data_IF_428417816019
#
_entry.id   IF_428417816019
#
_cell.length_a   1.000
_cell.length_b   1.000
_cell.length_c   1.000
_cell.angle_alpha   90.00
_cell.angle_beta   90.00
_cell.angle_gamma   90.00
#
_symmetry.space_group_name_H-M   'P 1'
#
loop_
_entity.id
_entity.type
_entity.pdbx_description
1 polymer ?
#
# COMPACT_ATOMS: atom_id res chain seq x y z
N UNK A 1 10.84 -25.21 -14.22
CA UNK A 1 10.33 -25.71 -12.45
C UNK A 1 8.30 -25.53 -12.97
N UNK A 2 7.68 -26.31 -12.72
CA UNK A 2 6.58 -27.21 -12.76
C UNK A 2 5.53 -25.98 -11.78
N UNK A 3 4.22 -25.41 -12.67
CA UNK A 3 3.15 -24.65 -11.49
C UNK A 3 2.63 -25.40 -10.25
N UNK A 4 3.34 -26.94 -10.21
CA UNK A 4 3.33 -27.51 -9.17
C UNK A 4 3.86 -26.49 -7.64
N UNK A 5 5.08 -26.87 -8.06
CA UNK A 5 5.97 -26.39 -7.02
C UNK A 5 6.14 -24.92 -7.03
N UNK A 6 5.25 -24.06 -7.56
CA UNK A 6 5.01 -22.78 -7.24
C UNK A 6 3.83 -22.34 -5.98
N UNK A 7 2.74 -23.48 -5.78
CA UNK A 7 1.37 -23.81 -5.37
C UNK A 7 2.16 -24.03 -4.08
N UNK A 8 2.96 -24.95 -3.95
CA UNK A 8 3.78 -25.24 -2.47
C UNK A 8 4.24 -24.64 -2.24
N UNK A 9 5.35 -23.79 -2.42
CA UNK A 9 5.99 -22.16 -1.87
C UNK A 9 4.89 -21.08 -1.71
N UNK A 10 3.60 -21.22 -2.39
CA UNK A 10 2.42 -20.15 -2.20
C UNK A 10 2.09 -20.60 -0.75
N UNK A 11 1.71 -22.13 -0.66
CA UNK A 11 1.27 -22.43 1.01
C UNK A 11 1.83 -22.59 1.85
N UNK A 12 3.26 -22.49 1.69
CA UNK A 12 4.32 -22.35 3.05
C UNK A 12 4.18 -20.92 3.47
N UNK A 13 4.30 -19.59 2.46
CA UNK A 13 4.26 -18.21 2.90
C UNK A 13 3.12 -18.13 3.42
N UNK A 14 1.46 -18.45 2.97
CA UNK A 14 0.66 -18.22 3.64
C UNK A 14 -0.05 -19.01 5.09
N UNK A 15 0.99 -20.49 5.30
CA UNK A 15 -0.09 -20.87 6.60
C UNK A 15 0.94 -20.01 7.48
N UNK A 16 2.12 -19.26 7.29
CA UNK A 16 2.15 -18.44 8.49
C UNK A 16 1.40 -17.01 8.80
N UNK A 17 0.73 -16.92 7.92
CA UNK A 17 -0.36 -15.94 8.47
C UNK A 17 -1.82 -16.51 8.68
N UNK A 18 -2.01 -17.79 8.80
CA UNK A 18 -3.00 -18.10 9.58
C UNK A 18 -3.32 -18.82 11.06
N UNK A 19 -2.63 -18.02 12.13
CA UNK A 19 -2.97 -18.32 13.48
C UNK A 19 -3.13 -17.22 14.03
N UNK A 20 -4.84 -17.26 14.83
CA UNK A 20 -5.19 -16.62 15.54
C UNK A 20 -6.48 -15.62 15.29
N UNK A 21 -7.65 -16.30 14.94
CA UNK A 21 -9.24 -15.90 14.90
C UNK A 21 -10.15 -17.60 14.45
N UNK A 22 -10.16 -17.98 16.15
CA UNK A 22 -11.18 -19.22 15.71
C UNK A 22 -12.67 -18.33 15.86
N UNK A 23 -13.36 -18.04 15.25
CA UNK A 23 -14.57 -17.36 15.79
C UNK A 23 -15.98 -18.57 15.34
N UNK A 24 -16.59 -18.72 16.43
CA UNK A 24 -17.20 -20.10 16.62
C UNK A 24 -18.28 -19.19 16.21
N UNK A 25 -18.74 -19.77 15.28
CA UNK A 25 -20.59 -19.94 14.33
C UNK A 25 -21.17 -20.27 14.58
N UNK A 26 -22.48 -20.44 15.71
CA UNK A 26 -23.02 -21.48 16.07
C UNK A 26 -24.33 -20.87 15.37
N UNK A 27 -24.58 -21.79 14.13
CA UNK A 27 -25.76 -21.61 13.33
C UNK A 27 -26.66 -22.42 14.36
N UNK A 28 -27.88 -21.70 15.14
CA UNK A 28 -29.48 -22.11 15.45
C UNK A 28 -30.28 -22.13 14.33
N UNK A 29 -30.71 -23.31 13.58
CA UNK A 29 -31.86 -23.46 12.86
C UNK A 29 -33.39 -23.87 13.46
N UNK A 30 -33.83 -23.31 14.03
CA UNK A 30 -34.98 -23.32 14.53
C UNK A 30 -35.95 -23.76 13.21
N UNK A 31 -36.44 -24.53 12.52
CA UNK A 31 -38.11 -25.21 12.15
C UNK A 31 -39.05 -24.21 12.43
N UNK A 32 -39.87 -24.21 11.86
CA UNK A 32 -41.58 -23.51 12.53
C UNK A 32 -42.17 -25.31 12.40
N UNK A 33 -43.23 -25.65 13.76
CA UNK A 33 -44.11 -25.95 13.37
C UNK A 33 -45.43 -25.30 13.52
N UNK A 34 -46.11 -26.09 12.51
CA UNK A 34 -47.64 -25.78 11.90
C UNK A 34 -48.86 -25.99 12.88
N UNK A 35 -49.69 -24.98 13.35
CA UNK A 35 -50.45 -25.17 14.03
C UNK A 35 -51.83 -24.58 13.65
N UNK A 36 -53.10 -24.29 13.49
CA UNK A 36 -54.19 -24.05 13.06
C UNK A 36 -55.06 -24.39 13.90
N UNK A 37 -55.70 -23.06 14.52
CA UNK A 37 -57.06 -23.28 15.20
C UNK A 37 -57.69 -21.75 14.59
N UNK A 38 -58.89 -21.32 13.96
CA UNK A 38 -59.50 -20.52 13.76
C UNK A 38 -60.27 -19.69 14.72
N UNK A 39 -60.62 -18.69 14.19
CA UNK A 39 -62.04 -18.23 15.50
C UNK A 39 -61.90 -16.84 13.97
N UNK A 40 -63.25 -16.56 13.88
CA UNK A 40 -64.08 -15.82 13.02
C UNK A 40 -64.67 -14.63 13.93
N UNK A 41 -64.68 -13.40 13.48
CA UNK A 41 -65.47 -12.30 14.30
C UNK A 41 -64.89 -10.77 13.67
N UNK A 42 -65.22 -9.79 13.76
CA UNK A 42 -65.85 -9.17 12.32
C UNK A 42 -65.25 -7.64 12.51
N UNK A 43 -64.57 -7.30 11.36
CA UNK A 43 -64.83 -6.06 10.81
C UNK A 43 -63.87 -4.85 11.38
N UNK A 44 -62.63 -4.51 11.14
CA UNK A 44 -61.92 -3.60 11.30
C UNK A 44 -61.01 -3.29 10.39
N UNK A 45 -60.95 -2.23 10.05
CA UNK A 45 -60.35 -1.36 9.01
C UNK A 45 -59.05 -1.77 8.66
N UNK A 46 -58.86 -2.87 7.42
CA UNK A 46 -57.52 -2.51 6.82
C UNK A 46 -56.37 -1.35 7.12
N UNK A 47 -55.31 -1.35 8.48
CA UNK A 47 -54.36 -0.60 7.94
C UNK A 47 -53.42 -0.99 7.41
N UNK A 48 -52.99 -0.83 6.00
CA UNK A 48 -51.54 -1.70 5.66
C UNK A 48 -50.49 -0.81 6.01
N UNK A 49 -49.91 -1.58 7.38
CA UNK A 49 -48.38 -0.88 7.67
C UNK A 49 -47.60 -1.47 6.33
N UNK A 50 -47.42 -0.35 5.77
CA UNK A 50 -45.71 -0.57 4.84
C UNK A 50 -44.82 -0.60 5.50
N UNK A 51 -44.39 -1.48 5.63
CA UNK A 51 -42.79 -1.91 6.39
C UNK A 51 -41.85 -1.11 4.98
N UNK A 52 -41.94 0.25 5.87
CA UNK A 52 -40.84 1.49 5.43
C UNK A 52 -39.03 0.25 5.92
N UNK A 53 -38.46 0.38 4.67
CA UNK A 53 -36.92 -0.12 4.74
C UNK A 53 -36.60 0.95 5.87
N UNK A 54 -36.13 0.86 6.73
CA UNK A 54 -35.14 1.90 7.33
C UNK A 54 -34.26 2.72 6.49
N UNK A 55 -34.25 3.83 6.26
CA UNK A 55 -33.40 4.83 5.72
C UNK A 55 -32.33 4.70 6.32
N UNK A 56 -30.80 4.87 5.74
CA UNK A 56 -29.45 4.71 6.27
C UNK A 56 -29.35 6.18 7.65
N UNK A 57 -29.46 5.46 8.93
CA UNK A 57 -29.37 6.45 10.09
C UNK A 57 -28.65 7.66 9.93
N UNK A 58 -28.59 9.19 10.30
CA UNK A 58 -27.93 10.00 10.32
C UNK A 58 -27.09 10.32 10.92
N UNK A 59 -26.36 9.29 11.61
CA UNK A 59 -25.07 8.86 11.51
C UNK A 59 -24.15 8.38 10.64
N UNK A 60 -25.05 7.68 9.89
CA UNK A 60 -24.52 6.97 8.56
C UNK A 60 -23.89 8.14 7.77
N UNK A 61 -25.19 9.18 7.31
CA UNK A 61 -24.90 9.72 6.61
C UNK A 61 -23.85 11.04 6.38
N UNK A 62 -23.83 11.04 7.83
CA UNK A 62 -23.00 12.41 8.38
C UNK A 62 -21.35 11.22 7.99
N UNK A 63 -21.08 10.37 8.44
CA UNK A 63 -19.69 9.51 8.27
C UNK A 63 -20.02 9.16 6.82
N UNK A 64 -20.69 8.99 5.86
CA UNK A 64 -20.04 8.81 4.30
C UNK A 64 -20.24 10.40 4.18
N UNK A 65 -20.15 11.13 4.37
CA UNK A 65 -20.43 12.80 3.84
C UNK A 65 -18.85 13.37 4.32
N UNK A 66 -18.55 12.44 5.82
CA UNK A 66 -17.31 13.47 5.78
C UNK A 66 -15.88 12.48 4.95
N UNK A 67 -15.93 11.17 5.10
CA UNK A 67 -15.45 10.02 4.44
C UNK A 67 -14.86 10.92 2.98
N UNK A 68 -16.36 10.94 1.87
CA UNK A 68 -16.43 12.21 0.87
C UNK A 68 -15.95 13.06 0.77
N UNK A 69 -15.89 14.28 1.75
CA UNK A 69 -14.92 15.09 1.85
C UNK A 69 -13.65 15.04 1.72
N UNK A 70 -13.04 13.90 2.81
CA UNK A 70 -11.77 13.58 3.06
C UNK A 70 -10.87 13.19 1.59
N UNK A 71 -11.91 11.93 1.18
CA UNK A 71 -11.32 11.58 -0.22
C UNK A 71 -11.13 12.55 -1.41
N UNK A 72 -11.97 14.11 -1.03
CA UNK A 72 -11.76 15.02 -2.43
C UNK A 72 -10.20 15.93 -2.23
N UNK A 73 -10.58 16.00 -1.06
CA UNK A 73 -9.24 16.75 -0.23
C UNK A 73 -7.18 16.05 -0.37
N UNK A 74 -7.70 14.54 0.02
CA UNK A 74 -6.18 13.90 -0.75
C UNK A 74 -6.41 13.91 -2.13
N UNK A 75 -7.30 13.97 -3.10
CA UNK A 75 -7.50 14.01 -4.44
C UNK A 75 -6.76 15.52 -5.18
N UNK A 76 -7.82 16.41 -4.57
CA UNK A 76 -7.12 17.54 -4.56
C UNK A 76 -5.76 17.84 -4.30
N UNK A 77 -5.01 17.04 -3.27
CA UNK A 77 -3.64 17.26 -2.86
C UNK A 77 -2.73 16.74 -3.78
N UNK A 78 -2.80 15.67 -4.15
CA UNK A 78 -2.52 14.68 -5.12
C UNK A 78 -2.18 15.26 -6.05
N UNK A 79 -2.97 16.22 -6.91
CA UNK A 79 -3.19 17.58 -7.80
C UNK A 79 -2.45 18.00 -8.03
N UNK A 80 -2.26 18.91 -6.51
CA UNK A 80 -1.35 20.09 -6.78
C UNK A 80 -0.11 20.02 -6.41
N UNK A 81 -0.27 18.83 -5.76
CA UNK A 81 1.32 18.42 -5.16
C UNK A 81 2.37 17.69 -6.47
N UNK A 82 1.43 16.61 -7.21
CA UNK A 82 2.18 16.53 -8.51
C UNK A 82 2.19 17.55 -9.44
N UNK A 83 1.51 18.46 -9.80
CA UNK A 83 1.85 19.84 -10.69
C UNK A 83 2.99 20.64 -10.00
N UNK A 84 3.03 20.82 -8.62
CA UNK A 84 4.29 21.29 -8.70
C UNK A 84 5.51 20.64 -8.54
N UNK A 85 5.66 19.46 -8.15
CA UNK A 85 6.69 18.13 -8.70
C UNK A 85 7.35 18.44 -10.19
N UNK A 86 5.98 18.38 -11.49
CA UNK A 86 6.32 18.01 -12.42
C UNK A 86 7.12 19.59 -13.11
N UNK A 87 6.93 20.75 -12.30
CA UNK A 87 7.30 21.94 -12.42
C UNK A 87 8.69 22.11 -11.96
N UNK A 88 9.73 21.07 -11.36
CA UNK A 88 11.11 20.94 -10.92
C UNK A 88 11.69 21.30 -12.09
N UNK A 89 12.37 22.06 -12.27
CA UNK A 89 13.59 21.59 -13.26
C UNK A 89 14.59 20.46 -13.38
N UNK A 90 15.40 20.11 -14.78
CA UNK A 90 16.60 19.05 -14.54
C UNK A 90 17.54 19.27 -13.53
N UNK A 91 18.02 20.89 -13.35
CA UNK A 91 18.97 20.62 -12.47
C UNK A 91 18.32 20.60 -11.16
N UNK A 92 17.22 20.89 -10.86
CA UNK A 92 16.72 20.53 -9.29
C UNK A 92 16.61 18.97 -8.67
N UNK A 93 15.98 18.52 -10.13
CA UNK A 93 16.34 17.24 -9.97
C UNK A 93 16.80 16.20 -9.96
N UNK A 94 18.05 16.84 -10.83
CA UNK A 94 19.85 16.04 -10.81
C UNK A 94 20.09 16.56 -9.21
N UNK A 95 20.00 17.55 -8.73
CA UNK A 95 20.33 18.03 -7.29
C UNK A 95 19.82 16.77 -6.32
N UNK A 96 18.38 16.86 -6.27
CA UNK A 96 17.49 16.21 -5.56
C UNK A 96 17.64 14.53 -5.33
N UNK A 97 18.31 14.20 -6.40
CA UNK A 97 18.80 12.71 -6.58
C UNK A 97 20.45 12.53 -6.34
N UNK A 98 21.15 13.20 -6.05
CA UNK A 98 22.37 13.86 -5.22
C UNK A 98 22.50 13.39 -4.19
N UNK A 99 21.90 14.43 -3.61
CA UNK A 99 21.62 15.04 -1.87
C UNK A 99 20.40 13.47 -1.37
N UNK A 100 19.89 13.13 -1.64
CA UNK A 100 18.97 11.83 -1.11
C UNK A 100 20.06 10.79 -1.74
N UNK A 101 20.77 10.55 -2.71
CA UNK A 101 21.63 9.19 -2.75
C UNK A 101 22.75 9.50 -2.01
N UNK A 102 23.48 10.33 -1.29
CA UNK A 102 24.15 10.73 -0.02
C UNK A 102 23.38 10.46 1.32
N UNK A 103 22.20 10.46 1.61
CA UNK A 103 21.64 10.57 2.65
C UNK A 103 21.39 9.21 2.88
N UNK A 104 20.78 8.56 1.67
CA UNK A 104 20.16 7.13 1.39
C UNK A 104 21.63 6.08 1.58
N UNK A 105 22.88 6.18 0.73
CA UNK A 105 23.66 5.19 1.52
C UNK A 105 24.40 5.40 3.03
N UNK A 106 24.31 7.07 3.50
CA UNK A 106 25.07 6.84 4.73
C UNK A 106 23.63 6.22 6.04
N UNK A 107 22.47 6.22 5.70
CA UNK A 107 21.36 5.44 6.38
C UNK A 107 21.92 4.23 6.26
N UNK A 108 21.68 3.52 4.94
CA UNK A 108 22.36 1.90 4.74
C UNK A 108 23.39 1.00 4.91
N UNK A 109 24.39 2.69 5.33
CA UNK A 109 25.85 2.20 6.34
C UNK A 109 25.46 2.16 7.47
N UNK A 110 24.84 2.96 8.18
CA UNK A 110 24.77 2.76 9.56
C UNK A 110 23.80 1.32 10.06
N UNK A 111 23.15 1.20 9.16
CA UNK A 111 22.01 0.15 9.76
C UNK A 111 23.11 -1.15 9.22
N UNK A 112 23.83 -1.38 8.40
CA UNK A 112 24.74 -2.54 7.87
C UNK A 112 23.75 -3.34 7.11
N UNK A 113 22.86 -2.20 6.19
CA UNK A 113 21.53 -2.97 5.11
C UNK A 113 22.65 -3.48 3.89
N UNK A 114 21.65 -5.11 3.53
CA UNK A 114 22.47 -5.57 2.45
C UNK A 114 21.36 -5.72 1.62
N UNK A 115 19.92 -5.61 2.14
CA UNK A 115 18.77 -6.10 1.23
C UNK A 115 18.01 -4.81 1.09
N UNK A 116 18.08 -4.05 0.22
CA UNK A 116 17.45 -3.22 -0.39
C UNK A 116 16.33 -3.17 -1.11
N UNK A 117 15.03 -2.38 -1.18
CA UNK A 117 13.77 -2.66 -1.84
C UNK A 117 14.03 -0.73 -2.03
N UNK A 118 14.11 -0.60 -3.57
CA UNK A 118 13.44 0.34 -4.50
C UNK A 118 12.73 0.61 -4.64
N UNK A 119 12.54 1.71 -5.54
CA UNK A 119 11.12 1.89 -7.08
C UNK A 119 11.68 2.53 -7.97
N UNK A 120 11.25 2.23 -9.45
CA UNK A 120 11.75 2.96 -10.30
C UNK A 120 10.49 4.49 -10.41
N UNK A 121 11.69 5.53 -10.62
CA UNK A 121 10.62 6.74 -10.35
C UNK A 121 10.19 7.17 -11.37
N UNK A 122 8.84 7.65 -11.36
CA UNK A 122 7.95 8.26 -12.18
C UNK A 122 7.11 9.44 -11.92
N UNK A 123 6.64 9.83 -12.63
CA UNK A 123 5.63 11.50 -12.47
C UNK A 123 6.57 12.25 -11.52
N UNK A 124 7.77 12.33 -11.75
CA UNK A 124 8.79 13.64 -11.69
C UNK A 124 9.25 12.99 -9.88
N UNK A 125 9.30 11.79 -9.91
CA UNK A 125 9.76 10.97 -7.87
C UNK A 125 11.02 11.68 -7.92
N UNK A 126 11.95 11.45 -6.41
CA UNK A 126 12.93 11.54 -7.15
C UNK A 126 13.31 10.16 -7.20
N UNK A 127 14.84 10.60 -8.55
CA UNK A 127 15.16 9.13 -9.01
C UNK A 127 15.90 8.70 -8.04
N UNK A 128 16.02 7.26 -8.22
CA UNK A 128 16.54 6.17 -7.81
C UNK A 128 17.66 5.98 -8.53
N UNK A 129 17.65 5.86 -9.70
CA UNK A 129 18.90 5.48 -10.60
C UNK A 129 20.17 5.47 -10.15
N UNK A 130 20.94 6.69 -9.50
CA UNK A 130 22.14 6.88 -9.10
C UNK A 130 22.23 6.01 -7.61
N UNK A 131 21.61 6.01 -6.60
CA UNK A 131 21.58 5.25 -5.75
C UNK A 131 21.60 3.64 -6.40
N UNK A 132 21.05 2.97 -7.04
CA UNK A 132 20.36 1.42 -7.15
C UNK A 132 21.99 1.61 -8.37
N UNK A 133 22.84 1.77 -8.97
CA UNK A 133 23.86 1.93 -9.68
C UNK A 133 25.35 2.16 -8.45
N UNK A 134 25.55 3.13 -7.42
CA UNK A 134 25.97 2.66 -6.56
C UNK A 134 25.99 1.60 -5.46
N UNK A 135 24.68 1.38 -5.56
CA UNK A 135 24.18 0.17 -4.32
C UNK A 135 25.31 -1.27 -5.34
N UNK A 136 24.44 -1.23 -6.75
CA UNK A 136 25.06 -2.74 -7.15
C UNK A 136 26.89 -2.63 -7.11
N UNK A 137 27.30 -1.31 -7.44
CA UNK A 137 28.95 -1.10 -7.28
C UNK A 137 29.30 -1.32 -5.57
N UNK A 138 28.80 -1.10 -5.17
CA UNK A 138 28.82 -1.31 -3.64
C UNK A 138 29.19 -3.20 -2.92
N UNK A 139 27.89 -4.18 -4.03
CA UNK A 139 27.85 -5.44 -3.80
C UNK A 139 25.97 -5.49 -3.16
N UNK A 140 25.46 -4.51 -3.18
CA UNK A 140 24.54 -5.06 -1.94
C UNK A 140 23.51 -5.23 -2.88
N UNK A 141 22.33 -5.68 -2.50
CA UNK A 141 21.28 -6.26 -3.19
C UNK A 141 19.97 -5.79 -3.00
N UNK A 142 19.79 -4.78 -4.96
CA UNK A 142 18.42 -4.48 -4.99
C UNK A 142 17.83 -5.55 -5.47
N UNK A 143 16.57 -4.34 -4.87
CA UNK A 143 15.23 -4.80 -5.39
C UNK A 143 13.96 -4.34 -5.84
N UNK A 144 13.31 -4.36 -6.41
CA UNK A 144 12.30 -3.61 -6.94
C UNK A 144 10.57 -4.36 -7.06
N UNK A 145 9.83 -3.14 -6.44
CA UNK A 145 8.52 -3.84 -6.58
C UNK A 145 7.75 -4.30 -8.49
N UNK A 146 7.03 -5.31 -8.01
CA UNK A 146 6.53 -5.94 -9.11
C UNK A 146 4.95 -6.31 -8.43
N UNK A 147 3.69 -5.95 -9.25
CA UNK A 147 2.46 -6.17 -8.73
C UNK A 147 2.33 -7.68 -9.03
N UNK A 148 1.84 -8.00 -7.50
CA UNK A 148 1.59 -9.28 -7.09
C UNK A 148 0.12 -10.04 -7.89
N UNK A 149 0.77 -11.11 -9.02
CA UNK A 149 0.18 -11.34 -10.10
C UNK A 149 -1.71 -11.62 -9.86
N UNK A 150 -1.45 -12.51 -8.53
CA UNK A 150 -2.82 -13.12 -7.70
C UNK A 150 -3.46 -12.56 -6.63
N UNK A 151 -2.99 -11.52 -5.97
CA UNK A 151 -3.27 -10.90 -4.99
C UNK A 151 -3.14 -9.32 -5.19
N UNK A 152 -4.50 -8.73 -6.06
CA UNK A 152 -4.60 -7.33 -6.22
C UNK A 152 -4.06 -6.46 -5.03
N UNK A 153 -3.23 -5.66 -5.68
CA UNK A 153 -2.86 -4.25 -4.91
C UNK A 153 -1.33 -5.10 -3.36
N UNK A 154 -1.64 -6.20 -3.66
CA UNK A 154 -0.16 -6.37 -3.15
C UNK A 154 1.43 -6.13 -3.93
N UNK A 155 2.58 -5.77 -3.48
CA UNK A 155 3.32 -5.85 -3.88
C UNK A 155 4.58 -7.56 -4.34
N UNK A 156 5.56 -7.94 -4.42
CA UNK A 156 6.20 -8.52 -4.36
C UNK A 156 7.75 -7.72 -4.78
N UNK A 157 8.79 -8.24 -4.26
CA UNK A 157 10.34 -7.76 -4.25
C UNK A 157 10.95 -8.23 -4.96
N UNK A 158 12.09 -8.10 -6.31
CA UNK A 158 12.54 -9.08 -7.33
C UNK A 158 13.78 -8.27 -7.18
N UNK A 159 14.61 -9.17 -7.03
CA UNK A 159 15.99 -8.51 -7.52
C UNK A 159 16.08 -7.99 -8.38
N UNK A 160 17.04 -7.18 -8.70
CA UNK A 160 17.27 -6.15 -9.98
C UNK A 160 18.92 -6.00 -10.08
N UNK A 161 18.97 -6.26 -11.09
CA UNK A 161 20.89 -6.55 -11.76
C UNK A 161 20.59 -5.89 -13.06
N UNK A 162 21.68 -5.35 -13.59
CA UNK A 162 22.02 -4.57 -14.79
C UNK A 162 21.27 -5.15 -15.90
N UNK A 163 21.22 -6.96 -16.38
CA UNK A 163 20.64 -7.62 -16.64
C UNK A 163 19.04 -7.89 -16.70
N UNK A 164 18.45 -7.16 -15.43
CA UNK A 164 16.90 -7.99 -15.24
C UNK A 164 16.36 -7.22 -16.98
N UNK A 165 15.49 -8.42 -17.36
CA UNK A 165 14.16 -7.56 -18.51
C UNK A 165 13.25 -7.29 -17.50
N UNK A 166 12.73 -5.89 -18.38
CA UNK A 166 11.91 -4.94 -17.51
C UNK A 166 11.14 -5.20 -18.70
N UNK A 167 9.31 -4.70 -17.97
CA UNK A 167 8.25 -4.64 -18.62
C UNK A 167 7.70 -3.55 -18.12
N UNK A 168 6.47 -2.81 -18.95
CA UNK A 168 6.02 -1.86 -18.08
C UNK A 168 4.58 -2.77 -17.94
N UNK A 169 4.36 -2.38 -16.27
CA UNK A 169 2.55 -2.83 -16.00
C UNK A 169 1.32 -2.19 -16.60
N UNK A 170 0.51 -2.84 -16.27
CA UNK A 170 -0.88 -2.00 -15.92
C UNK A 170 -1.02 -0.45 -15.95
N UNK A 171 -0.29 -0.01 -15.11
CA UNK A 171 0.17 1.53 -15.10
C UNK A 171 1.12 2.41 -15.58
N UNK A 172 1.60 1.59 -16.52
CA UNK A 172 3.26 1.78 -17.41
C UNK A 172 4.32 2.08 -16.44
N UNK A 173 4.42 1.64 -15.51
CA UNK A 173 5.60 1.34 -14.83
C UNK A 173 6.53 0.28 -15.08
N UNK A 174 7.50 0.54 -15.31
CA UNK A 174 8.64 -0.14 -15.34
C UNK A 174 8.80 -1.36 -14.22
N UNK A 175 8.94 -2.38 -14.41
CA UNK A 175 9.21 -3.50 -13.38
C UNK A 175 10.07 -4.48 -13.69
N UNK A 176 10.81 -5.22 -13.39
CA UNK A 176 11.25 -6.56 -13.33
C UNK A 176 9.93 -7.20 -13.80
N UNK A 177 10.15 -8.34 -15.26
CA UNK A 177 9.66 -9.39 -15.55
C UNK A 177 9.61 -10.74 -14.43
N UNK A 178 8.22 -11.11 -13.97
CA UNK A 178 8.06 -11.52 -12.91
C UNK A 178 9.40 -13.08 -13.05
N UNK A 179 9.96 -13.51 -12.30
CA UNK A 179 10.50 -14.65 -11.96
C UNK A 179 10.69 -14.84 -10.52
N UNK A 180 10.24 -15.91 -10.13
CA UNK A 180 10.27 -16.49 -9.02
C UNK A 180 10.90 -16.94 -8.18
N UNK A 181 11.96 -17.27 -9.01
CA UNK A 181 13.94 -17.53 -8.25
C UNK A 181 14.18 -16.17 -7.40
N UNK A 182 13.56 -14.98 -8.17
CA UNK A 182 14.45 -13.51 -7.84
C UNK A 182 13.32 -12.97 -6.45
N UNK A 183 12.52 -13.70 -6.20
CA UNK A 183 11.43 -12.56 -5.18
C UNK A 183 12.23 -13.05 -4.12
N UNK A 184 12.61 -12.25 -3.03
CA UNK A 184 12.65 -11.95 -2.16
C UNK A 184 11.36 -12.05 -1.27
N UNK A 185 10.90 -12.80 0.12
CA UNK A 185 10.16 -12.69 1.09
C UNK A 185 10.56 -11.08 1.74
N UNK A 186 9.37 -10.46 2.34
CA UNK A 186 9.44 -9.18 2.75
C UNK A 186 10.13 -9.00 4.17
N UNK A 187 10.42 -10.23 4.79
CA UNK A 187 10.72 -10.31 6.05
C UNK A 187 11.99 -10.25 6.27
N UNK A 188 12.92 -10.49 4.70
CA UNK A 188 14.36 -10.84 4.22
C UNK A 188 15.03 -9.53 3.80
N UNK A 189 14.06 -7.98 3.90
CA UNK A 189 14.79 -6.69 3.86
C UNK A 189 14.55 -6.04 4.79
N UNK A 190 16.24 -5.37 4.60
CA UNK A 190 16.71 -4.53 5.54
C UNK A 190 16.02 -3.03 5.08
N UNK A 191 15.75 -2.56 4.84
CA UNK A 191 15.40 -0.83 4.09
C UNK A 191 14.20 -1.36 2.52
N UNK A 192 13.00 -1.08 3.07
CA UNK A 192 12.08 -0.51 2.13
C UNK A 192 12.38 1.14 1.98
N UNK A 193 12.82 1.82 0.29
CA UNK A 193 12.39 2.96 -0.15
C UNK A 193 11.00 3.12 -0.35
N UNK A 194 10.41 4.06 -0.39
CA UNK A 194 8.72 4.35 -1.03
C UNK A 194 8.62 5.44 -1.17
N UNK A 195 7.94 5.55 -2.46
CA UNK A 195 7.70 6.73 -3.36
C UNK A 195 6.31 7.52 -2.13
N UNK A 196 6.12 8.33 -2.55
CA UNK A 196 4.88 9.73 -1.62
C UNK A 196 4.49 10.58 -3.01
N UNK A 197 3.28 11.01 -2.53
CA UNK A 197 3.59 12.27 -3.48
C UNK A 197 3.13 13.19 -2.32
N UNK A 198 2.96 13.05 -0.85
CA UNK A 198 2.89 14.14 0.05
C UNK A 198 3.30 13.40 1.45
N UNK A 199 3.79 14.05 1.95
CA UNK A 199 3.90 13.76 3.71
C UNK A 199 4.29 14.59 4.70
N UNK A 200 4.00 14.58 5.66
CA UNK A 200 3.84 15.60 7.40
C UNK A 200 5.09 15.41 7.60
N UNK A 201 5.20 16.18 8.86
CA UNK A 201 6.33 16.46 10.10
C UNK A 201 5.89 15.02 11.04
N UNK A 202 4.92 14.26 11.05
CA UNK A 202 4.20 12.74 11.82
C UNK A 202 4.82 11.42 11.06
N UNK A 203 5.38 11.84 9.92
CA UNK A 203 5.69 10.59 9.09
C UNK A 203 4.78 10.22 8.25
N UNK A 204 3.48 10.77 7.93
CA UNK A 204 2.56 10.47 7.57
C UNK A 204 2.44 10.48 5.76
N UNK A 205 2.44 9.83 5.13
CA UNK A 205 2.77 9.75 3.68
C UNK A 205 1.18 9.89 2.74
N UNK A 206 1.18 10.16 1.83
CA UNK A 206 -0.03 10.32 0.88
C UNK A 206 0.49 9.44 -0.44
N UNK A 207 -0.14 8.29 -0.76
CA UNK A 207 0.39 7.62 -2.28
C UNK A 207 -0.56 7.97 -3.32
N UNK A 208 -0.25 7.72 -3.93
CA UNK A 208 -0.99 7.55 -5.75
C UNK A 208 -2.64 7.37 -5.50
N UNK A 209 -2.90 6.46 -4.62
CA UNK A 209 -3.99 6.15 -4.00
C UNK A 209 -4.59 4.69 -4.38
N UNK A 210 -3.42 3.74 -4.86
CA UNK A 210 -3.66 2.50 -5.13
C UNK A 210 -3.73 1.72 -3.98
N UNK A 211 -3.16 2.14 -2.68
CA UNK A 211 -2.55 1.39 -1.28
C UNK A 211 -1.63 0.39 -1.04
N UNK A 212 -0.79 -0.04 -2.59
CA UNK A 212 0.38 -0.59 -2.69
C UNK A 212 1.13 -0.92 -0.81
N UNK A 213 1.68 -0.07 -1.26
CA UNK A 213 2.46 0.46 0.17
C UNK A 213 2.05 0.42 1.24
N UNK A 214 0.60 1.05 1.84
CA UNK A 214 -0.25 0.56 2.94
C UNK A 214 -0.16 -0.51 3.33
N UNK A 215 -0.70 -1.30 2.42
CA UNK A 215 -0.63 -3.22 2.82
C UNK A 215 0.60 -3.51 2.81
N UNK A 216 1.56 -3.44 1.91
CA UNK A 216 3.00 -4.08 1.94
C UNK A 216 3.13 -3.50 3.65
N UNK A 217 3.22 -2.41 4.00
CA UNK A 217 3.69 -1.69 5.48
C UNK A 217 3.00 -2.09 6.98
N UNK A 218 1.72 -2.84 6.46
CA UNK A 218 0.94 -2.83 7.52
C UNK A 218 1.10 -3.58 8.99
N UNK A 219 2.37 -4.01 9.07
CA UNK A 219 3.10 -4.90 9.79
C UNK A 219 4.33 -4.26 10.29
N UNK A 220 4.92 -3.31 9.48
CA UNK A 220 6.47 -3.17 9.53
C UNK A 220 6.88 -3.19 10.98
N UNK A 221 6.12 -2.52 12.05
CA UNK A 221 7.19 -2.41 13.27
C UNK A 221 6.97 -3.82 13.65
N UNK A 222 6.92 -4.82 13.21
CA UNK A 222 6.76 -6.53 13.52
C UNK A 222 8.16 -6.54 12.83
N UNK A 223 8.46 -6.41 11.69
CA UNK A 223 9.37 -6.36 10.61
C UNK A 223 10.66 -6.41 11.22
N UNK A 224 11.75 -6.90 10.31
CA UNK A 224 13.38 -6.46 10.12
C UNK A 224 13.66 -5.22 9.41
N UNK A 225 12.73 -5.08 8.76
CA UNK A 225 13.19 -3.63 7.68
C UNK A 225 12.21 -2.78 8.27
N UNK A 226 13.00 -1.81 7.71
CA UNK A 226 12.59 -0.09 8.11
C UNK A 226 12.09 0.50 6.64
N UNK A 227 10.73 0.97 6.80
CA UNK A 227 10.31 1.86 5.32
C UNK A 227 10.67 3.61 5.74
N UNK A 228 11.12 3.81 4.63
CA UNK A 228 11.90 4.73 4.42
C UNK A 228 11.02 6.11 3.16
N UNK A 229 10.71 7.14 2.91
CA UNK A 229 10.13 8.19 2.38
C UNK A 229 11.27 8.47 1.67
N UNK A 230 11.35 8.78 -0.22
CA UNK A 230 12.03 9.97 -0.36
C UNK A 230 11.28 10.79 -1.23
N UNK A 231 11.40 12.02 -0.96
CA UNK A 231 11.06 13.43 -1.44
C UNK A 231 11.59 14.15 -1.55
N UNK A 232 11.08 15.20 -2.56
CA UNK A 232 11.42 16.49 -2.88
C UNK A 232 11.03 17.37 -2.04
N UNK A 233 11.19 18.73 -0.96
CA UNK A 233 10.89 19.53 -0.28
C UNK A 233 9.46 19.80 -0.90
N UNK A 234 9.61 20.18 -1.60
CA UNK A 234 8.02 20.14 -2.19
C UNK A 234 6.90 19.47 -2.31
N UNK A 235 7.42 18.57 -1.35
CA UNK A 235 6.21 17.44 -1.22
C UNK A 235 5.67 17.25 0.07
N UNK A 236 6.56 18.35 0.90
CA UNK A 236 5.81 18.28 2.47
C UNK A 236 5.07 19.66 2.97
N UNK A 237 4.00 18.76 3.50
CA UNK A 237 2.29 19.43 4.15
C UNK A 237 2.43 19.55 5.27
N UNK A 238 1.71 20.54 6.08
CA UNK A 238 1.90 20.94 7.02
C UNK A 238 1.08 20.00 8.33
N UNK A 239 -0.05 19.48 7.57
CA UNK A 239 -1.02 18.03 8.22
C UNK A 239 -1.81 17.78 6.65
N UNK A 240 -1.52 15.91 6.79
CA UNK A 240 -2.10 14.84 5.79
C UNK A 240 -4.02 14.75 6.19
N UNK A 241 -4.25 14.78 5.88
CA UNK A 241 -5.74 13.90 5.75
C UNK A 241 -5.51 12.42 5.94
N UNK A 242 -5.61 12.06 6.97
CA UNK A 242 -5.17 10.48 7.29
C UNK A 242 -6.50 9.87 7.59
N UNK A 243 -6.03 8.16 6.72
CA UNK A 243 -7.33 7.34 7.52
C UNK A 243 -6.87 6.70 8.22
N UNK A 244 -7.35 5.58 8.92
CA UNK A 244 -7.19 4.52 9.76
C UNK A 244 -6.16 3.44 8.81
N UNK A 245 -6.20 3.17 7.77
CA UNK A 245 -5.28 2.21 7.26
C UNK A 245 -4.08 2.77 6.81
N UNK A 246 -3.97 4.35 6.55
CA UNK A 246 -2.57 5.06 6.42
C UNK A 246 -1.48 4.18 7.30
N UNK A 247 -0.24 4.05 6.65
CA UNK A 247 0.46 3.43 7.52
C UNK A 247 1.66 4.90 7.86
N UNK A 248 2.38 5.04 8.70
CA UNK A 248 3.14 5.99 8.76
C UNK A 248 4.89 5.33 8.82
N UNK A 249 5.88 6.27 7.77
CA UNK A 249 6.96 5.14 7.82
C UNK A 249 7.42 5.79 8.91
N UNK A 250 9.27 4.96 8.79
CA UNK A 250 9.92 5.16 9.79
C UNK A 250 10.80 6.42 10.11
N UNK A 251 10.89 7.32 9.07
CA UNK A 251 11.41 8.53 8.36
C UNK A 251 11.49 8.72 7.39
N UNK A 252 11.60 9.87 6.80
CA UNK A 252 11.57 10.52 5.25
C UNK A 252 13.32 11.33 5.09
N UNK A 253 13.42 10.83 4.02
CA UNK A 253 14.76 11.92 3.62
C UNK A 253 14.16 12.55 2.70
N UNK A 254 14.43 13.92 2.35
CA UNK A 254 14.20 15.16 1.91
C UNK A 254 14.96 15.78 1.25
N UNK A 255 15.29 16.18 -0.06
CA UNK A 255 15.91 17.30 -1.16
C UNK A 255 15.54 18.20 -1.74
#
# INVERSE_FOLDING_TARGET
>A
MSLSRYLELYKSVSRHWCVGLTFDFVIGLKKPKNGLTGFLGPSGSRTTTRSGTLGPSFKTILSNRMKSTQQTLRNQLRQQIRKTRANLTALQQQQAENSITQQALALIEERNAQHIALYVSFDGEISTEKLIKTLWAQGKQVYLPVLHPFNPNHLLFLRYLPDTPMLKNKFGIWEPKLNVQSVLPLEELDILFTPLVAFDKQGNRLGMGGGFYDRTLQHWQKSSFIPVGLAHQCQQVEQLPTEAWDVPLHQILVA
#
